data_IF_780397212600
#
_entry.id   IF_780397212600
#
_cell.length_a   1.000
_cell.length_b   1.000
_cell.length_c   1.000
_cell.angle_alpha   90.00
_cell.angle_beta   90.00
_cell.angle_gamma   90.00
#
_symmetry.space_group_name_H-M   'P 1'
#
loop_
_entity.id
_entity.type
_entity.pdbx_description
1 polymer ?
#
# COMPACT_ATOMS: atom_id res chain seq x y z
N UNK A 1 35.65 -26.23 2.04
CA UNK A 1 35.29 -25.18 3.32
C UNK A 1 35.50 -23.85 2.08
N UNK A 2 36.26 -23.70 1.43
CA UNK A 2 36.07 -22.06 0.28
C UNK A 2 34.65 -21.94 -0.15
N UNK A 3 34.24 -23.11 -0.83
CA UNK A 3 33.00 -23.04 -1.77
C UNK A 3 31.75 -22.80 -1.05
N UNK A 4 31.33 -23.42 0.37
CA UNK A 4 30.33 -23.43 1.17
C UNK A 4 30.50 -22.02 1.87
N UNK A 5 31.52 -21.18 1.64
CA UNK A 5 31.59 -19.43 2.53
C UNK A 5 31.10 -18.92 1.06
N UNK A 6 31.74 -18.94 -0.17
CA UNK A 6 31.05 -17.81 -1.25
C UNK A 6 29.67 -18.18 -1.45
N UNK A 7 29.13 -19.42 -1.58
CA UNK A 7 28.09 -19.58 -1.64
C UNK A 7 27.14 -18.85 -0.28
N UNK A 8 27.39 -19.00 0.10
CA UNK A 8 26.89 -18.49 1.74
C UNK A 8 26.61 -16.85 1.57
N UNK A 9 28.11 -16.41 1.22
CA UNK A 9 27.90 -14.70 0.89
C UNK A 9 27.25 -14.67 0.01
N UNK A 10 26.97 -15.28 -1.32
CA UNK A 10 26.49 -14.95 -2.88
C UNK A 10 25.01 -15.01 -2.37
N UNK A 11 24.19 -15.82 -1.30
CA UNK A 11 22.84 -16.17 -0.77
C UNK A 11 22.94 -14.75 0.15
N UNK A 12 23.89 -14.58 0.93
CA UNK A 12 23.69 -13.37 2.29
C UNK A 12 23.07 -12.28 1.50
N UNK A 13 24.61 -11.97 -0.12
CA UNK A 13 23.88 -10.70 -0.60
C UNK A 13 22.82 -10.21 -1.11
N UNK A 14 21.97 -11.75 -1.87
CA UNK A 14 20.50 -11.35 -2.34
C UNK A 14 19.66 -11.55 -1.68
N UNK A 15 19.74 -12.39 -0.35
CA UNK A 15 19.03 -11.52 0.48
C UNK A 15 19.08 -10.62 1.27
N UNK A 16 20.13 -9.68 1.15
CA UNK A 16 19.72 -8.51 1.71
C UNK A 16 19.80 -7.25 0.53
N UNK A 17 19.40 -7.52 -0.84
CA UNK A 17 19.38 -6.81 -1.71
C UNK A 17 17.92 -6.73 -1.83
N UNK A 18 17.00 -7.52 -1.09
CA UNK A 18 15.37 -7.32 -1.50
C UNK A 18 15.20 -6.99 0.27
N UNK A 19 15.27 -6.25 1.09
CA UNK A 19 15.06 -5.69 2.11
C UNK A 19 14.55 -4.15 2.10
N UNK A 20 13.65 -4.21 2.44
CA UNK A 20 12.95 -2.69 2.65
C UNK A 20 13.51 -1.57 3.13
N UNK A 21 14.00 -0.27 2.99
CA UNK A 21 14.45 0.56 3.83
C UNK A 21 14.78 0.75 4.82
N UNK A 22 13.20 0.38 5.64
CA UNK A 22 13.27 0.37 7.21
C UNK A 22 13.99 -0.83 7.69
N UNK A 23 13.58 -2.28 6.73
CA UNK A 23 14.12 -3.53 7.30
C UNK A 23 15.99 -3.26 7.07
N UNK A 24 16.54 -2.57 6.37
CA UNK A 24 18.21 -2.37 6.26
C UNK A 24 18.63 -1.25 6.90
N UNK A 25 17.80 -0.59 8.15
CA UNK A 25 17.96 0.14 9.03
C UNK A 25 17.41 -0.11 10.57
N UNK A 26 17.33 -1.77 10.37
CA UNK A 26 16.56 -2.74 11.50
C UNK A 26 15.45 -1.92 12.26
N UNK A 27 14.77 -1.61 11.36
CA UNK A 27 13.84 -0.44 12.23
C UNK A 27 13.97 0.30 12.99
N UNK A 28 15.28 0.73 13.21
CA UNK A 28 15.41 2.12 14.02
C UNK A 28 14.87 3.34 13.43
N UNK A 29 14.70 3.63 12.15
CA UNK A 29 14.06 5.22 11.59
C UNK A 29 13.29 4.60 10.19
N UNK A 30 12.42 5.64 10.05
CA UNK A 30 11.39 4.77 9.12
C UNK A 30 12.03 5.70 7.33
N UNK A 31 11.31 5.00 6.44
CA UNK A 31 11.55 5.04 5.09
C UNK A 31 11.63 6.45 4.92
N UNK A 32 12.58 7.19 4.40
CA UNK A 32 12.25 8.82 3.87
C UNK A 32 11.85 8.34 2.22
N UNK A 33 11.24 10.02 2.17
CA UNK A 33 10.87 9.83 0.52
C UNK A 33 11.74 9.53 -0.41
N UNK A 34 13.42 9.73 -0.19
CA UNK A 34 13.69 9.46 -1.40
C UNK A 34 14.32 7.94 -1.43
N UNK A 35 14.30 7.84 0.09
CA UNK A 35 14.28 6.32 -0.23
C UNK A 35 13.38 5.25 -0.67
N UNK A 36 12.35 5.65 -0.25
CA UNK A 36 11.32 5.11 -1.13
C UNK A 36 11.40 5.57 -2.61
N UNK A 37 11.66 6.81 -3.06
CA UNK A 37 11.42 6.40 -4.42
C UNK A 37 12.90 5.63 -4.98
N UNK A 38 13.82 5.48 -4.42
CA UNK A 38 15.05 4.17 -4.46
C UNK A 38 14.48 2.99 -4.55
N UNK A 39 14.19 2.25 -3.57
CA UNK A 39 13.35 1.19 -2.88
C UNK A 39 12.27 1.04 -4.57
N UNK A 40 11.19 2.13 -4.89
CA UNK A 40 10.64 1.59 -5.73
C UNK A 40 11.07 1.53 -7.14
N UNK A 41 11.92 2.04 -7.61
CA UNK A 41 12.82 1.84 -8.71
C UNK A 41 13.93 0.74 -8.67
N UNK A 42 14.47 0.42 -7.75
CA UNK A 42 15.07 -0.96 -7.66
C UNK A 42 13.78 -2.25 -7.73
N UNK A 43 13.07 -2.26 -7.30
CA UNK A 43 11.76 -3.21 -6.94
C UNK A 43 11.30 -3.21 -8.86
N UNK A 44 11.05 -2.33 -9.67
CA UNK A 44 10.46 -2.13 -10.63
C UNK A 44 11.74 -2.58 -11.63
N UNK A 45 12.90 -2.46 -11.34
CA UNK A 45 13.93 -2.87 -12.44
C UNK A 45 13.89 -4.47 -11.85
N UNK A 46 13.48 -5.23 -11.11
CA UNK A 46 13.94 -7.01 -10.44
C UNK A 46 12.72 -7.60 -10.87
N UNK A 47 11.51 -7.09 -11.85
CA UNK A 47 10.28 -7.76 -12.42
C UNK A 47 9.62 -7.30 -13.41
N UNK A 48 9.16 -8.16 -14.64
CA UNK A 48 8.30 -7.95 -15.40
C UNK A 48 7.27 -7.78 -15.04
N UNK A 49 6.93 -8.51 -13.76
CA UNK A 49 5.65 -8.19 -13.10
C UNK A 49 5.16 -7.06 -12.77
N UNK A 50 5.94 -6.10 -12.76
CA UNK A 50 6.31 -4.80 -11.66
C UNK A 50 5.98 -3.79 -12.64
N UNK A 51 5.20 -2.96 -12.73
CA UNK A 51 5.49 -1.19 -13.49
C UNK A 51 5.14 -0.48 -12.65
N UNK A 52 5.91 0.63 -12.34
CA UNK A 52 5.92 1.73 -11.70
C UNK A 52 5.71 2.74 -12.10
N UNK A 53 4.80 3.69 -11.67
CA UNK A 53 4.44 5.06 -12.81
C UNK A 53 4.38 6.36 -11.13
N UNK A 54 4.43 7.27 -12.39
CA UNK A 54 4.22 8.55 -11.51
C UNK A 54 2.71 8.64 -11.58
N UNK A 55 1.73 8.80 -10.41
CA UNK A 55 0.46 9.02 -10.60
C UNK A 55 -0.26 10.64 -10.63
N UNK A 56 0.70 11.09 -9.73
CA UNK A 56 0.65 12.65 -9.91
C UNK A 56 2.11 13.48 -8.87
N UNK A 57 1.22 14.37 -8.25
CA UNK A 57 2.61 14.85 -7.80
C UNK A 57 1.94 16.12 -6.78
N UNK A 58 2.33 15.60 -5.28
CA UNK A 58 1.69 16.91 -4.23
C UNK A 58 2.07 18.36 -4.35
N UNK A 59 1.67 19.00 -3.41
CA UNK A 59 1.39 20.59 -3.36
C UNK A 59 2.86 20.71 -3.50
N UNK A 60 3.92 20.43 -3.21
CA UNK A 60 5.35 20.54 -3.01
C UNK A 60 6.15 20.03 -3.90
N UNK A 61 5.51 19.54 -4.78
CA UNK A 61 5.85 18.60 -6.43
C UNK A 61 6.95 17.48 -6.05
N UNK A 62 6.53 16.71 -4.99
CA UNK A 62 6.78 15.30 -4.97
C UNK A 62 6.42 14.81 -5.83
N UNK A 63 6.79 13.70 -6.15
CA UNK A 63 5.83 12.59 -6.96
C UNK A 63 5.22 11.74 -6.10
N UNK A 64 4.05 11.67 -6.61
CA UNK A 64 3.03 10.06 -5.89
C UNK A 64 3.37 8.85 -6.92
N UNK A 65 3.44 7.86 -6.28
CA UNK A 65 4.00 6.18 -7.03
C UNK A 65 2.94 5.34 -6.88
N UNK A 66 2.62 4.66 -7.99
CA UNK A 66 1.23 3.73 -8.04
C UNK A 66 2.34 2.42 -8.39
N UNK A 67 2.28 1.69 -7.68
CA UNK A 67 3.18 0.41 -8.43
C UNK A 67 2.31 -0.66 -9.48
N UNK A 68 2.20 -0.90 -9.77
CA UNK A 68 1.08 -1.65 -10.66
C UNK A 68 1.71 -3.13 -10.87
N UNK A 69 0.69 -4.45 -10.19
CA UNK A 69 1.36 -5.80 -10.46
C UNK A 69 0.27 -6.61 -11.40
N UNK A 70 0.86 -7.46 -12.11
CA UNK A 70 0.39 -7.91 -13.46
C UNK A 70 1.27 -8.97 -14.02
N UNK A 71 0.47 -10.01 -14.42
CA UNK A 71 1.12 -10.89 -15.29
C UNK A 71 0.62 -10.88 -16.74
N UNK A 72 0.07 -9.73 -16.86
CA UNK A 72 0.11 -9.15 -18.27
C UNK A 72 -0.04 -7.37 -18.44
N UNK A 73 -0.81 -7.31 -19.48
CA UNK A 73 -1.08 -5.48 -20.00
C UNK A 73 -1.92 -5.52 -18.72
N UNK A 74 -1.89 -4.64 -17.39
CA UNK A 74 -2.52 -4.08 -16.43
C UNK A 74 -4.24 -3.59 -16.60
N UNK A 75 -5.04 -3.78 -16.36
CA UNK A 75 -6.46 -3.88 -16.28
C UNK A 75 -6.91 -4.85 -17.67
N UNK A 76 -6.27 -5.07 -18.79
CA UNK A 76 -6.69 -4.99 -19.99
C UNK A 76 -7.78 -6.47 -20.32
N UNK A 77 -7.38 -7.52 -19.14
CA UNK A 77 -8.19 -8.73 -19.11
C UNK A 77 -9.15 -9.01 -18.01
N UNK A 78 -10.62 -8.92 -18.80
CA UNK A 78 -11.56 -8.56 -17.87
C UNK A 78 -11.95 -9.15 -17.13
N UNK A 79 -11.31 -10.44 -16.74
CA UNK A 79 -11.68 -12.09 -16.20
C UNK A 79 -10.90 -11.40 -14.58
N UNK A 80 -9.55 -10.63 -14.59
CA UNK A 80 -9.07 -10.24 -13.21
C UNK A 80 -9.61 -9.28 -12.68
N UNK A 81 -9.61 -9.83 -11.17
CA UNK A 81 -10.10 -8.65 -10.31
C UNK A 81 -9.25 -7.31 -9.86
N UNK A 82 -9.67 -6.27 -10.31
CA UNK A 82 -8.39 -5.35 -10.50
C UNK A 82 -8.64 -4.82 -8.81
N UNK A 83 -7.60 -4.62 -7.94
CA UNK A 83 -7.54 -3.88 -6.43
C UNK A 83 -6.81 -2.92 -6.34
N UNK A 84 -7.19 -1.99 -6.08
CA UNK A 84 -6.57 -0.68 -5.60
C UNK A 84 -6.08 -0.79 -3.52
N UNK A 85 -4.69 -0.97 -3.64
CA UNK A 85 -4.57 -0.46 -1.86
C UNK A 85 -3.79 0.83 -1.89
N UNK A 86 -4.42 1.89 -1.30
CA UNK A 86 -3.19 2.79 -0.98
C UNK A 86 -2.95 3.26 0.48
N UNK A 87 -2.30 3.80 0.89
CA UNK A 87 -1.87 3.84 2.09
C UNK A 87 -0.79 5.93 2.68
N UNK A 88 -0.92 6.02 3.90
CA UNK A 88 -0.97 7.01 4.56
C UNK A 88 -1.25 8.58 3.85
N UNK A 89 -2.39 8.87 3.69
CA UNK A 89 -3.19 9.90 3.54
C UNK A 89 -2.91 10.94 4.12
N UNK A 90 -2.80 10.46 5.28
CA UNK A 90 -2.09 11.63 6.60
C UNK A 90 -1.13 11.13 6.91
N UNK A 91 0.09 11.78 6.59
CA UNK A 91 1.50 11.77 6.75
C UNK A 91 1.99 11.68 7.75
N UNK A 92 1.35 11.38 9.10
CA UNK A 92 1.59 11.15 10.34
C UNK A 92 1.62 9.46 10.81
N UNK A 93 1.05 9.04 9.32
CA UNK A 93 0.52 7.86 8.81
C UNK A 93 1.65 6.46 8.78
N UNK A 94 2.94 6.34 9.26
CA UNK A 94 4.44 5.81 8.80
C UNK A 94 3.86 4.37 8.21
N UNK A 95 3.52 3.73 9.47
CA UNK A 95 3.11 1.93 9.05
C UNK A 95 2.76 1.82 8.29
N UNK A 96 1.75 2.43 7.83
CA UNK A 96 1.05 1.95 6.28
C UNK A 96 2.16 1.89 5.31
N UNK A 97 2.51 3.35 4.91
CA UNK A 97 3.88 3.17 4.07
C UNK A 97 4.52 2.13 4.13
N UNK A 98 5.08 1.63 5.56
CA UNK A 98 6.33 0.82 5.96
C UNK A 98 5.66 -0.94 5.22
N UNK A 99 4.42 -0.83 5.58
CA UNK A 99 3.84 -2.20 5.39
C UNK A 99 3.57 -2.24 4.15
N UNK A 100 3.42 -1.13 3.14
CA UNK A 100 3.04 -1.70 1.99
C UNK A 100 4.25 -1.65 1.03
N UNK A 101 5.61 -1.02 1.77
CA UNK A 101 6.44 -1.59 0.99
C UNK A 101 7.20 -2.96 1.04
N UNK A 102 6.82 -3.95 1.95
CA UNK A 102 7.14 -4.83 2.48
C UNK A 102 5.82 -6.18 1.48
N UNK A 103 4.95 -5.58 1.08
CA UNK A 103 4.08 -6.23 0.80
C UNK A 103 4.54 -6.09 -0.99
N UNK A 104 5.09 -5.06 -0.94
CA UNK A 104 5.14 -4.59 -2.81
C UNK A 104 6.36 -5.79 -3.26
N UNK A 105 7.58 -6.16 -2.10
CA UNK A 105 8.41 -7.11 -2.26
C UNK A 105 7.98 -8.34 -2.20
N UNK A 106 6.83 -8.45 -0.94
CA UNK A 106 6.78 -9.94 -0.46
C UNK A 106 5.64 -10.64 -2.40
N UNK A 107 5.11 -9.59 -2.92
CA UNK A 107 4.45 -9.88 -3.93
C UNK A 107 5.20 -9.96 -5.04
N UNK A 108 6.61 -9.52 -5.27
CA UNK A 108 7.40 -10.11 -6.00
C UNK A 108 8.09 -11.25 -5.59
N UNK A 109 8.08 -12.29 -5.12
CA UNK A 109 8.07 -13.48 -4.50
C UNK A 109 7.68 -14.44 -5.44
N UNK A 110 8.18 -15.60 -6.15
CA UNK A 110 8.10 -16.79 -6.72
C UNK A 110 7.20 -17.31 -6.49
N UNK A 111 6.60 -17.60 -5.34
CA UNK A 111 5.35 -18.26 -4.67
C UNK A 111 4.08 -17.62 -4.66
N UNK A 112 3.85 -16.20 -4.95
CA UNK A 112 2.88 -15.12 -5.05
C UNK A 112 2.58 -14.94 -6.76
N UNK A 113 3.56 -15.30 -7.57
CA UNK A 113 3.38 -15.45 -8.91
C UNK A 113 2.01 -15.71 -9.38
N UNK A 114 1.39 -16.89 -8.87
CA UNK A 114 0.30 -17.36 -9.01
C UNK A 114 -1.35 -16.47 -8.63
N UNK A 115 -1.16 -15.78 -8.16
CA UNK A 115 -1.70 -14.79 -7.43
C UNK A 115 -2.10 -13.89 -8.85
N UNK A 116 -1.00 -13.03 -10.09
CA UNK A 116 -1.40 -12.44 -11.20
C UNK A 116 -1.93 -13.04 -12.10
N UNK A 117 -2.74 -14.39 -11.95
CA UNK A 117 -3.37 -15.04 -13.27
C UNK A 117 -4.96 -14.59 -12.78
N UNK A 118 -5.26 -13.84 -11.93
CA UNK A 118 -6.66 -14.22 -11.25
C UNK A 118 -7.20 -12.36 -10.50
N UNK A 119 -5.51 -11.81 -10.56
CA UNK A 119 -5.82 -10.09 -9.46
C UNK A 119 -4.84 -9.68 -10.53
N UNK A 120 -5.46 -8.10 -11.18
CA UNK A 120 -4.23 -6.93 -11.30
C UNK A 120 -4.10 -5.91 -9.76
N UNK A 121 -3.01 -5.68 -9.55
CA UNK A 121 -3.14 -5.12 -8.23
C UNK A 121 -2.31 -3.89 -8.13
N UNK A 122 -2.78 -2.66 -7.85
CA UNK A 122 -1.82 -1.56 -8.00
C UNK A 122 -1.78 -0.78 -6.52
N UNK A 123 -1.02 -0.57 -6.16
CA UNK A 123 -0.54 0.09 -4.59
C UNK A 123 0.44 1.90 -4.74
N UNK A 124 -0.34 2.53 -3.87
CA UNK A 124 0.23 3.47 -3.90
C UNK A 124 0.59 3.76 -2.47
N UNK A 125 1.96 3.60 -1.92
CA UNK A 125 2.45 2.88 -0.61
C UNK A 125 2.15 4.29 -0.09
N UNK A 126 2.08 6.04 -0.84
CA UNK A 126 2.46 7.11 -0.19
C UNK A 126 1.54 8.27 -0.66
N UNK A 127 0.16 8.33 -0.33
CA UNK A 127 -0.49 9.49 -0.95
C UNK A 127 -0.24 10.93 -0.17
N UNK A 128 0.30 10.85 0.58
CA UNK A 128 1.20 12.39 1.62
C UNK A 128 2.24 12.53 1.67
N UNK A 129 3.10 12.97 0.75
CA UNK A 129 4.46 12.69 0.77
C UNK A 129 5.07 14.94 1.40
N UNK A 130 4.41 15.24 1.58
CA UNK A 130 4.67 16.31 2.22
C UNK A 130 4.67 16.49 3.67
N UNK A 131 3.03 15.88 4.21
CA UNK A 131 2.91 16.22 5.50
C UNK A 131 4.12 14.50 6.26
N UNK A 132 4.09 13.55 5.10
CA UNK A 132 4.84 12.27 5.77
C UNK A 132 6.91 13.19 6.22
N UNK A 133 7.38 14.14 5.59
CA UNK A 133 9.01 14.36 5.30
C UNK A 133 8.82 15.40 6.91
N UNK A 134 7.56 15.90 7.07
CA UNK A 134 7.48 16.57 8.28
C UNK A 134 6.53 15.77 9.47
N UNK A 135 6.11 14.53 9.27
CA UNK A 135 5.17 13.90 10.47
C UNK A 135 4.24 14.95 10.93
N UNK A 136 3.35 15.12 9.07
CA UNK A 136 2.39 15.98 10.11
C UNK A 136 1.30 14.79 9.25
N UNK A 137 -0.13 14.89 9.86
CA UNK A 137 -1.31 14.45 8.93
C UNK A 137 -2.01 15.03 8.15
N UNK A 138 -1.89 16.34 7.73
CA UNK A 138 -2.33 17.11 6.48
C UNK A 138 -1.01 16.98 5.50
N UNK A 139 -1.43 17.71 4.35
CA UNK A 139 -0.11 17.85 3.03
C UNK A 139 -0.03 19.15 2.94
N UNK A 140 0.82 19.76 1.70
CA UNK A 140 1.32 21.25 2.07
C UNK A 140 0.53 22.59 2.03
N UNK A 141 -1.22 21.90 1.88
CA UNK A 141 -1.76 23.04 1.95
C UNK A 141 -2.26 22.98 3.32
N UNK A 142 -2.13 22.51 4.14
CA UNK A 142 -2.46 22.17 5.32
C UNK A 142 -3.95 21.69 4.98
N UNK A 143 -4.17 20.49 4.06
CA UNK A 143 -5.27 20.33 4.17
C UNK A 143 -5.37 18.61 4.41
N UNK A 144 -6.41 17.99 4.96
CA UNK A 144 -7.22 16.71 5.62
C UNK A 144 -7.14 15.97 4.19
N UNK A 145 -6.34 14.71 3.13
CA UNK A 145 -7.02 14.62 2.34
C UNK A 145 -7.86 13.20 2.25
N UNK A 146 -8.06 12.64 3.58
CA UNK A 146 -9.26 11.93 3.91
C UNK A 146 -10.93 12.50 3.87
N UNK A 147 -10.80 13.84 4.13
CA UNK A 147 -11.73 14.83 4.00
C UNK A 147 -12.31 15.17 2.40
N UNK A 148 -11.32 15.51 2.01
CA UNK A 148 -10.81 15.81 0.42
C UNK A 148 -11.54 15.24 -1.43
N UNK A 149 -12.08 13.74 -0.45
CA UNK A 149 -12.56 12.79 -1.85
C UNK A 149 -13.86 13.01 -2.06
N UNK A 150 -14.39 14.06 -1.55
CA UNK A 150 -15.30 14.98 -2.09
C UNK A 150 -15.52 16.39 -2.91
N UNK A 151 -14.54 17.01 -2.26
CA UNK A 151 -14.30 18.63 -2.83
C UNK A 151 -13.62 18.18 -4.01
N UNK A 152 -12.16 17.51 -4.01
CA UNK A 152 -11.34 16.82 -4.67
C UNK A 152 -10.11 18.55 -5.22
N UNK A 153 -9.86 19.65 -4.23
CA UNK A 153 -9.05 20.22 -4.80
C UNK A 153 -7.63 20.10 -4.47
N UNK A 154 -7.16 18.78 -3.54
CA UNK A 154 -5.56 18.48 -3.91
C UNK A 154 -4.92 17.64 -4.77
N UNK A 155 -4.53 18.24 -4.75
CA UNK A 155 -3.19 17.49 -6.52
C UNK A 155 -3.69 15.79 -5.87
N UNK A 156 -3.33 15.53 -4.80
CA UNK A 156 -2.86 14.10 -4.29
C UNK A 156 -4.11 13.27 -4.20
N UNK A 157 -5.62 13.87 -3.71
CA UNK A 157 -6.81 13.38 -3.96
C UNK A 157 -7.38 12.84 -5.58
N UNK A 158 -6.57 14.28 -6.45
CA UNK A 158 -7.28 14.45 -8.11
C UNK A 158 -6.36 12.98 -8.66
N UNK A 159 -5.44 13.02 -8.39
CA UNK A 159 -4.26 12.04 -9.05
C UNK A 159 -5.03 10.66 -8.86
N UNK A 160 -5.55 10.43 -7.15
CA UNK A 160 -5.65 9.29 -7.17
C UNK A 160 -7.69 8.71 -7.89
N UNK A 161 -8.04 10.06 -7.61
CA UNK A 161 -9.59 9.84 -8.26
C UNK A 161 -9.45 9.51 -9.59
N UNK A 162 -8.32 10.10 -10.43
CA UNK A 162 -7.85 9.80 -11.86
C UNK A 162 -7.56 8.12 -11.90
N UNK A 163 -6.53 7.89 -11.47
CA UNK A 163 -6.28 6.53 -11.50
C UNK A 163 -7.31 5.38 -11.11
N UNK A 164 -8.44 5.94 -10.24
CA UNK A 164 -9.66 4.74 -9.91
C UNK A 164 -10.56 4.98 -10.93
N UNK A 165 -10.81 5.73 -11.65
CA UNK A 165 -11.57 6.35 -12.57
C UNK A 165 -11.03 5.96 -14.20
N UNK A 166 -9.73 5.65 -14.27
CA UNK A 166 -9.32 5.20 -15.76
C UNK A 166 -9.44 3.34 -15.56
N UNK A 167 -9.40 2.52 -14.16
CA UNK A 167 -9.23 1.48 -13.97
C UNK A 167 -10.45 0.94 -13.46
N UNK A 168 -11.50 1.02 -13.09
CA UNK A 168 -12.54 0.85 -12.45
C UNK A 168 -12.47 0.00 -10.72
N UNK A 169 -11.32 0.32 -10.23
CA UNK A 169 -11.23 -1.32 -9.51
C UNK A 169 -12.68 -1.52 -8.61
N UNK A 170 -12.47 -3.04 -8.65
CA UNK A 170 -13.34 -3.99 -8.17
C UNK A 170 -13.64 -3.53 -6.56
N UNK A 171 -12.14 -3.79 -5.81
CA UNK A 171 -12.04 -3.60 -4.71
C UNK A 171 -10.89 -2.64 -4.42
N UNK A 172 -11.04 -1.88 -3.32
CA UNK A 172 -10.07 -0.33 -2.82
C UNK A 172 -10.36 -0.56 -1.16
N UNK A 173 -8.77 -0.28 -0.68
CA UNK A 173 -8.57 -0.49 0.87
C UNK A 173 -7.83 0.78 1.14
N UNK A 174 -8.19 1.42 1.84
CA UNK A 174 -7.30 2.41 2.47
C UNK A 174 -6.71 2.28 3.79
N UNK A 175 -5.56 2.16 3.60
CA UNK A 175 -4.79 1.84 4.62
C UNK A 175 -4.08 3.03 6.11
N UNK A 176 -4.80 2.47 7.02
CA UNK A 176 -4.57 3.89 8.11
C UNK A 176 -4.05 3.33 9.87
N UNK A 177 -3.43 4.06 10.11
CA UNK A 177 -2.79 3.76 11.54
C UNK A 177 -3.55 4.32 12.77
N UNK A 178 -3.44 3.59 13.51
CA UNK A 178 -4.52 4.65 15.11
C UNK A 178 -3.38 4.79 15.90
N UNK A 179 -2.85 5.87 16.53
CA UNK A 179 -2.17 5.79 17.62
C UNK A 179 -2.77 4.98 18.92
N UNK A 180 -2.19 4.06 19.60
CA UNK A 180 -3.29 3.64 20.60
C UNK A 180 -3.13 4.49 21.86
N UNK A 181 -2.52 5.60 22.12
CA UNK A 181 -2.86 6.69 23.08
C UNK A 181 -3.03 7.93 22.43
N UNK A 182 -4.27 8.35 22.12
CA UNK A 182 -5.10 9.48 21.86
C UNK A 182 -5.45 10.05 23.25
N UNK A 183 -4.87 11.44 23.34
CA UNK A 183 -4.94 12.10 24.51
C UNK A 183 -6.94 11.75 25.36
N UNK A 184 -7.53 11.20 24.54
CA UNK A 184 -8.99 10.74 24.82
C UNK A 184 -8.70 9.14 25.80
N UNK A 185 -7.81 8.74 25.53
CA UNK A 185 -7.58 7.04 25.77
C UNK A 185 -7.06 7.39 26.98
N UNK A 186 -6.30 8.62 27.23
CA UNK A 186 -4.93 8.51 29.06
C UNK A 186 -6.78 9.10 29.49
N UNK A 187 -7.83 9.57 28.98
CA UNK A 187 -8.90 9.61 30.29
C UNK A 187 -10.02 8.97 30.34
N UNK A 188 -9.98 8.10 29.40
CA UNK A 188 -10.88 6.77 29.39
C UNK A 188 -10.14 5.13 29.82
N UNK A 189 -8.67 5.49 30.29
CA UNK A 189 -8.56 4.36 31.41
C UNK A 189 -8.90 3.74 32.32
N UNK A 190 -10.33 3.08 32.52
CA UNK A 190 -10.83 2.26 32.97
C UNK A 190 -11.76 1.53 31.95
N UNK A 191 -11.41 0.22 32.14
CA UNK A 191 -12.61 -0.86 30.85
C UNK A 191 -11.89 -1.01 29.22
N UNK A 192 -11.34 -2.39 29.23
CA UNK A 192 -11.58 -3.27 28.62
C UNK A 192 -11.17 -3.52 27.10
N UNK A 193 -10.19 -4.27 27.00
CA UNK A 193 -9.73 -5.15 25.41
C UNK A 193 -10.60 -4.77 24.10
N UNK A 194 -9.67 -5.08 22.90
CA UNK A 194 -9.67 -5.56 21.79
C UNK A 194 -10.53 -5.14 20.63
N UNK A 195 -9.84 -4.36 19.36
CA UNK A 195 -10.46 -4.91 18.33
C UNK A 195 -9.93 -4.61 17.12
N UNK A 196 -9.66 -4.64 16.17
CA UNK A 196 -8.79 -4.64 14.78
C UNK A 196 -10.40 -4.01 13.73
N UNK A 197 -10.13 -3.29 12.91
CA UNK A 197 -10.97 -2.90 12.03
C UNK A 197 -10.33 -2.06 10.97
N UNK A 198 -10.81 -2.92 10.32
CA UNK A 198 -10.45 -2.45 8.62
C UNK A 198 -11.91 -1.99 7.92
N UNK A 199 -11.43 -0.44 7.42
CA UNK A 199 -12.11 -0.04 7.07
C UNK A 199 -12.32 -0.28 5.05
N UNK A 200 -13.43 -1.10 5.33
CA UNK A 200 -13.49 -1.74 3.50
C UNK A 200 -14.65 -0.49 3.12
N UNK A 201 -13.98 0.11 2.09
CA UNK A 201 -15.46 1.07 1.16
C UNK A 201 -15.55 0.18 0.24
N UNK A 202 -17.24 -0.70 0.53
CA UNK A 202 -17.46 -1.45 -0.76
C UNK A 202 -18.22 -0.82 -1.73
N UNK A 203 -18.03 -0.33 -2.49
CA UNK A 203 -18.80 0.37 -3.57
C UNK A 203 -20.26 -0.14 -3.76
N UNK A 204 -21.90 0.61 -3.78
CA UNK A 204 -22.86 -0.47 -3.36
C UNK A 204 -23.20 -1.19 -4.70
N UNK A 205 -22.23 -1.61 -5.78
CA UNK A 205 -22.24 -2.25 -6.57
C UNK A 205 -22.15 -4.04 -6.49
N UNK A 206 -21.40 -4.07 -5.63
CA UNK A 206 -21.72 -5.48 -5.09
C UNK A 206 -22.65 -6.09 -3.85
N UNK A 207 -22.94 -5.39 -3.43
CA UNK A 207 -24.39 -6.35 -2.49
C UNK A 207 -24.90 -7.72 -3.07
N UNK A 208 -25.11 -7.89 -4.44
CA UNK A 208 -26.21 -8.39 -4.56
C UNK A 208 -25.43 -10.26 -5.49
N UNK A 209 -23.92 -10.20 -5.25
CA UNK A 209 -23.21 -11.25 -5.26
C UNK A 209 -22.74 -12.10 -3.95
N UNK A 210 -21.92 -11.57 -3.14
CA UNK A 210 -21.62 -12.02 -2.09
C UNK A 210 -23.00 -12.90 -1.29
N UNK A 211 -24.15 -12.46 -1.31
CA UNK A 211 -25.37 -13.17 -0.43
C UNK A 211 -25.73 -14.70 -0.71
N UNK A 212 -25.39 -15.00 -1.87
CA UNK A 212 -25.93 -16.29 -2.50
C UNK A 212 -24.80 -17.36 -2.18
N UNK A 213 -23.14 -16.80 -1.93
CA UNK A 213 -22.50 -17.67 -1.26
C UNK A 213 -22.11 -18.22 -0.11
N UNK A 214 -22.70 -17.53 0.89
CA UNK A 214 -22.70 -17.56 2.13
C UNK A 214 -23.82 -18.26 2.80
N UNK A 215 -24.67 -19.15 2.53
CA UNK A 215 -25.66 -19.85 3.34
C UNK A 215 -25.90 -20.94 2.92
N UNK A 216 -24.77 -21.74 2.75
CA UNK A 216 -24.88 -23.57 2.41
C UNK A 216 -24.07 -24.30 3.63
N UNK A 217 -22.74 -23.45 3.68
CA UNK A 217 -21.44 -24.16 4.37
C UNK A 217 -21.25 -23.96 5.70
N UNK A 218 -21.89 -22.97 6.82
CA UNK A 218 -21.28 -23.06 7.94
C UNK A 218 -22.30 -23.19 8.96
N UNK A 219 -22.86 -24.31 8.93
CA UNK A 219 -23.42 -24.84 10.18
C UNK A 219 -23.20 -26.50 9.84
N UNK A 220 -22.67 -27.33 11.00
CA UNK A 220 -22.69 -28.86 10.73
C UNK A 220 -21.11 -29.29 10.36
N UNK A 221 -19.98 -29.17 11.23
CA UNK A 221 -19.19 -30.09 12.06
C UNK A 221 -18.23 -29.10 12.41
#
# INVERSE_FOLDING_TARGET
MKISISIALLLITISLSQQTPLEKKDYSNLTTYDELISFVNELDQSSDLLNVEVLGKSVEQRNLYVMKFSGSVFGKDEHKIKILIFAQQHGNEQSGKEGALMLARDLLKTENEYLFDKIDFALVPQMNPDGSEKNKRRNGNDMDLNRNHLILTEPETIALHKLFNGYQFEVTMDVHEYAPYGDTWKNMATVSTMMKRLGLLLTSTYRRKLENFRIKNICLS
#
